data_IF_366289226293
#
_entry.id   IF_366289226293
#
_cell.length_a   1.000
_cell.length_b   1.000
_cell.length_c   1.000
_cell.angle_alpha   90.00
_cell.angle_beta   90.00
_cell.angle_gamma   90.00
#
_symmetry.space_group_name_H-M   'P 1'
#
loop_
_entity.id
_entity.type
_entity.pdbx_description
1 polymer ?
#
# COMPACT_ATOMS: atom_id res chain seq x y z
N UNK A 1 -13.92 -10.42 -2.99
CA UNK A 1 -12.83 -9.93 -3.75
C UNK A 1 -11.04 -10.02 -3.28
N UNK A 2 -10.26 -10.53 -4.29
CA UNK A 2 -8.81 -10.62 -3.57
C UNK A 2 -7.73 -9.85 -4.19
N UNK A 3 -7.25 -8.73 -3.81
CA UNK A 3 -6.10 -8.19 -4.45
C UNK A 3 -4.60 -9.16 -4.01
N UNK A 4 -4.21 -9.22 -5.12
CA UNK A 4 -2.38 -10.12 -4.75
C UNK A 4 -1.57 -9.48 -5.61
N UNK A 5 -0.76 -8.69 -4.37
CA UNK A 5 0.63 -8.01 -5.01
C UNK A 5 1.55 -8.54 -4.57
N UNK A 6 2.62 -8.65 -5.49
CA UNK A 6 4.18 -8.62 -4.96
C UNK A 6 5.20 -8.03 -5.78
N UNK A 7 6.31 -7.54 -5.05
CA UNK A 7 7.34 -6.94 -5.39
C UNK A 7 8.18 -6.75 -4.55
N UNK A 8 9.06 -5.34 -4.87
CA UNK A 8 10.26 -4.84 -3.62
C UNK A 8 8.87 -3.56 -3.23
N UNK A 9 9.18 -4.19 -2.05
CA UNK A 9 8.51 -2.77 -1.28
C UNK A 9 9.75 -1.37 -0.75
N UNK A 10 9.33 -0.67 -0.93
CA UNK A 10 9.72 0.95 -0.83
C UNK A 10 8.67 1.63 0.06
N UNK A 11 9.32 2.72 0.23
CA UNK A 11 8.68 4.34 0.96
C UNK A 11 9.39 5.54 0.29
N UNK A 12 8.74 6.27 0.38
CA UNK A 12 8.80 7.56 0.20
C UNK A 12 8.17 8.45 1.17
N UNK A 13 8.85 9.64 1.84
CA UNK A 13 7.73 10.88 2.59
C UNK A 13 6.99 11.49 1.83
N UNK A 14 6.98 11.71 0.76
CA UNK A 14 6.05 12.33 0.13
C UNK A 14 4.53 11.27 -0.47
N UNK A 15 5.15 9.86 -0.66
CA UNK A 15 4.37 9.43 -1.65
C UNK A 15 4.07 7.96 -0.65
N UNK A 16 4.21 7.73 0.31
CA UNK A 16 3.93 6.63 1.45
C UNK A 16 4.76 5.49 1.02
N UNK A 17 4.01 3.79 1.03
CA UNK A 17 4.59 2.84 0.88
C UNK A 17 4.03 2.61 -0.86
N UNK A 18 5.03 1.80 -1.54
CA UNK A 18 4.76 1.30 -2.72
C UNK A 18 5.47 0.15 -2.94
N UNK A 19 4.96 -0.88 -3.77
CA UNK A 19 5.64 -2.06 -4.52
C UNK A 19 6.11 -1.65 -5.57
N UNK A 20 7.23 -2.40 -6.33
CA UNK A 20 7.71 -1.95 -7.68
C UNK A 20 8.22 -3.00 -8.06
N UNK A 21 8.35 -3.39 -9.33
CA UNK A 21 8.86 -5.00 -10.06
C UNK A 21 10.12 -4.09 -9.97
N UNK A 22 11.01 -3.66 -9.84
CA UNK A 22 12.58 -3.22 -9.93
C UNK A 22 12.57 -3.05 -8.47
N UNK A 23 13.84 -4.01 -8.01
CA UNK A 23 15.04 -3.33 -6.58
C UNK A 23 15.75 -1.94 -6.98
N UNK A 24 14.88 -1.09 -6.70
CA UNK A 24 15.35 0.12 -6.90
C UNK A 24 15.83 0.80 -5.43
N UNK A 25 17.48 1.28 -5.83
CA UNK A 25 18.11 2.52 -4.81
C UNK A 25 17.20 3.54 -4.30
N UNK A 26 17.32 3.87 -5.69
CA UNK A 26 16.71 5.69 -5.57
C UNK A 26 15.00 5.71 -5.71
N UNK A 27 14.37 6.26 -4.98
CA UNK A 27 12.92 6.41 -5.30
C UNK A 27 12.65 7.38 -5.79
N UNK A 28 12.40 7.32 -7.20
CA UNK A 28 11.70 7.54 -7.90
C UNK A 28 10.37 7.40 -7.58
N UNK A 29 9.72 7.72 -6.31
CA UNK A 29 8.32 7.56 -6.02
C UNK A 29 7.46 7.74 -7.08
N UNK A 30 7.46 8.93 -7.46
CA UNK A 30 6.29 9.62 -8.61
C UNK A 30 6.35 8.75 -10.02
N UNK A 31 6.73 7.61 -9.98
CA UNK A 31 6.67 6.32 -11.29
C UNK A 31 5.71 5.37 -10.44
N UNK A 32 5.49 5.18 -9.19
CA UNK A 32 4.39 4.07 -8.69
C UNK A 32 3.40 4.90 -7.82
N UNK A 33 1.94 3.97 -8.31
CA UNK A 33 1.05 4.53 -7.17
C UNK A 33 1.52 3.44 -6.06
N UNK A 34 1.24 4.45 -5.17
CA UNK A 34 1.30 4.00 -3.26
C UNK A 34 0.24 2.91 -3.32
N UNK A 35 0.61 2.10 -2.18
CA UNK A 35 0.07 0.42 -1.93
C UNK A 35 -1.71 1.32 -1.69
N UNK A 36 -1.94 2.08 -1.00
CA UNK A 36 -2.96 2.92 -0.63
C UNK A 36 -3.62 3.00 -1.77
N UNK A 37 -3.44 3.56 -2.83
CA UNK A 37 -3.95 4.29 -4.57
C UNK A 37 -4.74 2.48 -5.35
N UNK A 38 -3.27 2.24 -4.69
CA UNK A 38 -3.73 0.40 -5.36
C UNK A 38 -5.22 -0.47 -4.71
N UNK A 39 -5.18 0.14 -3.63
CA UNK A 39 -6.06 -0.69 -2.82
C UNK A 39 -7.43 0.08 -2.92
N UNK A 40 -7.39 1.44 -3.09
CA UNK A 40 -8.56 2.04 -3.40
C UNK A 40 -9.19 1.77 -4.68
N UNK A 41 -7.82 1.68 -5.99
CA UNK A 41 -8.61 1.52 -7.13
C UNK A 41 -9.18 -0.18 -7.30
N UNK A 42 -8.48 -0.72 -6.58
CA UNK A 42 -9.25 -2.31 -6.86
C UNK A 42 -10.28 -2.56 -6.10
N UNK A 43 -10.77 -1.90 -5.07
CA UNK A 43 -11.73 -2.47 -4.54
C UNK A 43 -12.76 -1.37 -4.21
N UNK A 44 -12.85 -0.80 -5.65
CA UNK A 44 -13.92 0.43 -5.81
C UNK A 44 -14.61 1.16 -4.62
N UNK A 45 -14.17 0.88 -3.33
CA UNK A 45 -14.54 1.79 -2.24
C UNK A 45 -14.39 3.23 -1.99
N UNK A 46 -14.32 3.99 -3.27
CA UNK A 46 -13.79 4.91 -2.67
C UNK A 46 -15.65 6.33 -2.79
N UNK A 47 -15.17 7.00 -1.67
CA UNK A 47 -15.69 8.24 -1.48
C UNK A 47 -14.44 9.24 -1.83
N UNK A 48 -14.82 10.54 -2.42
CA UNK A 48 -14.46 11.80 -3.09
C UNK A 48 -15.19 12.68 -1.89
N UNK A 49 -14.28 13.28 -1.46
CA UNK A 49 -14.65 14.41 -0.63
C UNK A 49 -13.83 15.83 -2.03
N UNK A 50 -15.20 15.92 -2.85
CA UNK A 50 -14.84 17.41 -3.52
C UNK A 50 -14.44 18.33 -2.73
N UNK A 51 -14.35 18.77 -1.81
CA UNK A 51 -14.24 19.76 -1.11
C UNK A 51 -13.40 20.02 -0.43
N UNK A 52 -12.71 19.35 0.01
CA UNK A 52 -11.13 18.75 0.78
C UNK A 52 -10.03 18.11 -0.21
N UNK A 53 -10.51 17.76 -1.75
CA UNK A 53 -9.97 17.08 -2.36
C UNK A 53 -9.31 15.59 -1.71
N UNK A 54 -10.12 15.05 -1.09
CA UNK A 54 -9.54 13.63 -0.45
C UNK A 54 -10.54 12.32 -0.70
N UNK A 55 -9.63 11.36 -0.99
CA UNK A 55 -10.02 9.87 -1.30
C UNK A 55 -10.26 9.20 0.15
N UNK A 56 -11.11 8.44 0.18
CA UNK A 56 -11.17 7.31 1.46
C UNK A 56 -11.77 6.17 0.79
N UNK A 57 -11.04 5.17 1.11
CA UNK A 57 -11.55 3.78 1.00
C UNK A 57 -11.90 3.18 2.30
N UNK A 58 -13.17 2.28 2.58
CA UNK A 58 -13.55 1.51 3.68
C UNK A 58 -14.12 -0.24 3.51
N UNK A 59 -12.84 -0.91 4.17
CA UNK A 59 -13.64 -2.12 3.73
C UNK A 59 -13.91 -2.95 5.37
N UNK A 60 -15.06 -3.37 5.25
CA UNK A 60 -15.37 -4.33 6.64
C UNK A 60 -14.87 -5.75 6.97
N UNK A 61 -14.29 -6.28 7.38
CA UNK A 61 -14.07 -7.43 7.53
C UNK A 61 -12.68 -7.57 6.62
N UNK A 62 -11.67 -6.57 6.74
CA UNK A 62 -10.27 -7.02 5.41
C UNK A 62 -9.73 -7.87 6.23
N UNK A 63 -9.15 -8.97 5.25
CA UNK A 63 -8.02 -10.08 6.00
C UNK A 63 -6.70 -9.30 4.73
N UNK A 64 -5.66 -9.04 6.08
CA UNK A 64 -4.33 -9.23 4.99
C UNK A 64 -3.04 -9.94 5.43
N UNK A 65 -2.42 -10.55 4.82
CA UNK A 65 -1.86 -11.48 4.91
C UNK A 65 -0.30 -10.99 4.01
N UNK A 66 0.40 -10.98 4.45
CA UNK A 66 2.16 -10.67 4.07
C UNK A 66 2.87 -11.74 3.93
N UNK A 67 4.58 -11.89 3.01
CA UNK A 67 5.67 -12.75 3.46
C UNK A 67 6.52 -11.76 2.79
N UNK A 68 7.64 -11.72 3.48
CA UNK A 68 8.70 -10.74 3.44
C UNK A 68 9.93 -12.18 3.17
N UNK A 69 10.70 -11.74 2.02
CA UNK A 69 12.03 -12.24 1.74
C UNK A 69 13.13 -11.30 1.01
N UNK A 70 14.47 -12.03 1.34
CA UNK A 70 15.75 -10.74 0.60
C UNK A 70 15.46 -10.69 -0.90
N UNK A 71 15.22 -12.11 -1.06
CA UNK A 71 15.48 -12.48 -2.71
C UNK A 71 14.19 -12.42 -3.29
N UNK A 72 13.99 -12.50 -4.34
CA UNK A 72 12.62 -12.65 -5.29
C UNK A 72 12.51 -14.29 -4.99
N UNK A 73 10.89 -14.68 -4.82
CA UNK A 73 11.02 -15.79 -4.76
C UNK A 73 9.29 -15.80 -5.08
N UNK A 74 8.66 -17.40 -5.01
CA UNK A 74 6.93 -17.83 -5.40
C UNK A 74 6.32 -17.57 -4.60
N UNK A 75 5.07 -17.11 -4.52
CA UNK A 75 4.31 -17.27 -3.55
C UNK A 75 3.93 -18.83 -2.53
N UNK A 76 4.23 -19.29 -2.98
CA UNK A 76 4.15 -20.62 -2.58
C UNK A 76 5.51 -21.04 -1.88
N UNK A 77 7.30 -20.49 -2.19
CA UNK A 77 8.43 -20.17 -1.70
C UNK A 77 8.42 -19.45 -0.27
N UNK A 78 7.13 -18.46 -0.61
CA UNK A 78 7.55 -17.24 0.49
C UNK A 78 6.66 -18.01 1.62
N UNK A 79 5.32 -19.12 1.54
CA UNK A 79 4.01 -19.35 2.54
C UNK A 79 4.88 -20.54 3.09
N UNK A 80 6.08 -21.71 2.35
CA UNK A 80 6.79 -22.46 3.23
C UNK A 80 7.69 -22.29 3.88
N UNK A 81 8.50 -21.45 3.76
CA UNK A 81 9.89 -20.21 4.37
C UNK A 81 9.55 -19.40 5.01
N UNK A 82 8.34 -18.86 5.26
CA UNK A 82 8.67 -17.63 6.30
C UNK A 82 7.42 -17.47 6.55
N UNK A 83 6.84 -16.85 7.70
CA UNK A 83 6.28 -16.59 8.79
C UNK A 83 4.98 -15.77 7.89
N UNK A 84 4.23 -15.64 8.30
CA UNK A 84 3.03 -14.19 7.33
C UNK A 84 2.62 -13.42 8.50
N UNK A 85 3.08 -12.07 8.00
CA UNK A 85 2.57 -10.86 9.05
C UNK A 85 0.74 -10.52 8.43
N UNK A 86 0.37 -10.97 9.60
CA UNK A 86 -1.69 -11.01 9.23
C UNK A 86 -2.11 -10.09 10.22
N UNK A 87 -3.03 -9.23 9.64
CA UNK A 87 -3.86 -8.22 10.33
C UNK A 87 -4.88 -8.52 9.72
N UNK A 88 -6.25 -8.32 10.32
CA UNK A 88 -8.14 -8.57 10.55
C UNK A 88 -8.37 -7.29 10.67
N UNK A 89 -9.53 -6.95 10.35
CA UNK A 89 -10.10 -5.64 11.13
C UNK A 89 -10.67 -4.96 9.78
N UNK A 90 -11.21 -3.81 10.02
CA UNK A 90 -12.06 -3.07 9.14
C UNK A 90 -10.84 -2.43 8.65
N UNK A 91 -10.82 -2.08 7.46
CA UNK A 91 -10.01 -1.18 6.31
C UNK A 91 -10.14 0.12 6.33
N UNK A 92 -9.92 1.36 6.66
CA UNK A 92 -9.34 2.14 6.36
C UNK A 92 -8.31 3.15 5.76
N UNK A 93 -8.15 3.72 4.73
CA UNK A 93 -7.29 4.32 4.10
C UNK A 93 -7.96 5.43 3.12
N UNK A 94 -7.30 7.14 3.87
CA UNK A 94 -7.43 7.83 3.03
C UNK A 94 -6.50 8.58 2.74
N UNK A 95 -6.88 9.46 1.86
CA UNK A 95 -5.36 10.72 1.33
C UNK A 95 -5.82 11.83 0.66
N UNK A 96 -4.90 12.75 0.02
CA UNK A 96 -5.69 13.72 -0.32
C UNK A 96 -4.58 14.31 -1.50
N UNK A 97 -4.70 15.05 -2.04
CA UNK A 97 -4.11 15.94 -3.22
C UNK A 97 -3.24 17.08 -2.52
N UNK A 98 -1.56 16.57 -2.98
CA UNK A 98 -1.12 18.03 -2.93
C UNK A 98 -0.32 18.54 -3.75
N UNK A 99 -1.07 19.69 -4.37
CA UNK A 99 -0.35 20.39 -5.93
C UNK A 99 -0.83 22.14 -5.63
N UNK A 100 0.46 22.90 -6.11
CA UNK A 100 0.15 24.52 -6.02
C UNK A 100 0.53 24.70 -6.78
N UNK A 101 0.49 24.55 -8.49
CA UNK A 101 0.56 25.56 -9.09
C UNK A 101 0.05 25.22 -10.49
N UNK A 102 -0.41 25.97 -11.22
CA UNK A 102 -1.30 25.99 -12.60
C UNK A 102 -0.23 24.84 -13.73
N UNK A 103 0.87 24.64 -13.35
CA UNK A 103 2.04 23.60 -14.04
C UNK A 103 2.63 22.31 -13.32
N UNK A 104 1.96 22.15 -12.12
CA UNK A 104 2.48 20.99 -11.31
C UNK A 104 1.23 20.01 -11.22
N UNK A 105 1.89 18.64 -11.84
CA UNK A 105 1.27 17.31 -11.83
C UNK A 105 0.78 17.46 -10.02
N UNK A 106 -0.20 17.06 -9.45
CA UNK A 106 -0.64 16.73 -8.13
C UNK A 106 -0.29 15.75 -7.69
N UNK A 107 0.38 15.41 -6.84
CA UNK A 107 1.00 14.86 -5.94
C UNK A 107 -0.34 13.67 -4.51
N UNK A 108 -0.23 13.09 -4.65
CA UNK A 108 -1.72 12.46 -3.78
C UNK A 108 -1.05 11.85 -2.42
N UNK A 109 -0.98 12.08 -0.87
CA UNK A 109 -0.21 11.82 0.09
C UNK A 109 -1.69 10.94 1.06
N UNK A 110 -0.78 9.65 1.61
CA UNK A 110 -1.83 9.28 1.87
C UNK A 110 -1.80 9.64 3.46
N UNK A 111 -2.47 9.85 4.35
CA UNK A 111 -2.59 10.14 5.18
C UNK A 111 -3.26 9.17 6.53
N UNK A 112 -3.61 7.79 6.23
CA UNK A 112 -3.79 6.98 7.08
C UNK A 112 -3.94 6.03 5.92
N UNK A 113 -3.38 4.26 6.83
CA UNK A 113 -3.90 3.08 5.46
C UNK A 113 -3.67 2.00 7.02
N UNK A 114 -4.94 2.06 8.39
CA UNK A 114 -4.96 1.11 8.62
C UNK A 114 -6.72 -0.10 8.69
N UNK A 115 -5.40 -1.04 9.16
CA UNK A 115 -6.14 -2.35 9.51
C UNK A 115 -6.99 -2.68 10.74
N UNK A 116 -7.65 -2.89 11.18
CA UNK A 116 -8.00 -3.78 12.52
C UNK A 116 -6.92 -3.07 13.83
N UNK A 117 -7.18 -1.24 13.74
CA UNK A 117 -6.26 -0.69 14.75
C UNK A 117 -4.69 -0.55 14.39
N UNK A 118 -4.43 -1.51 13.32
CA UNK A 118 -2.90 -1.33 12.90
C UNK A 118 -2.25 -0.76 11.47
N UNK A 119 -1.27 0.48 11.69
CA UNK A 119 -1.29 1.20 10.91
C UNK A 119 0.33 0.50 10.47
N UNK A 120 -0.59 0.52 8.86
CA UNK A 120 0.28 -0.18 7.80
C UNK A 120 1.41 0.56 7.50
N UNK A 121 1.27 1.32 7.77
CA UNK A 121 2.40 2.61 6.97
C UNK A 121 3.92 2.52 7.98
N UNK A 122 2.99 2.15 9.13
CA UNK A 122 4.41 2.18 10.56
C UNK A 122 4.59 0.94 10.51
N UNK A 123 4.44 -0.16 10.91
CA UNK A 123 4.70 -1.68 10.73
C UNK A 123 5.36 -2.49 9.47
N UNK A 124 4.86 -1.55 8.37
CA UNK A 124 5.45 -2.36 6.99
C UNK A 124 6.90 -1.62 7.00
N UNK A 125 6.75 -0.43 7.36
CA UNK A 125 8.73 0.23 7.11
C UNK A 125 9.37 -0.92 7.34
N UNK A 126 9.40 -1.42 8.47
CA UNK A 126 10.46 -2.29 8.47
C UNK A 126 10.84 -3.59 7.49
N UNK A 127 10.37 -3.66 6.66
CA UNK A 127 10.45 -4.58 5.70
C UNK A 127 10.58 -3.86 4.47
N UNK A 128 11.54 -3.03 4.61
CA UNK A 128 11.35 -1.64 3.20
C UNK A 128 12.89 -2.31 2.50
N UNK A 129 12.88 -2.43 1.82
CA UNK A 129 13.94 -3.44 1.21
C UNK A 129 13.35 -4.42 0.67
N UNK A 130 12.97 -5.05 1.29
CA UNK A 130 12.06 -6.45 1.41
C UNK A 130 11.42 -7.10 -0.09
N UNK A 131 11.48 -8.10 -0.55
CA UNK A 131 10.56 -8.39 -1.65
C UNK A 131 9.19 -8.92 -0.71
N UNK A 132 8.44 -8.45 -1.47
CA UNK A 132 6.59 -8.68 -0.86
C UNK A 132 5.87 -9.26 -1.37
N UNK A 133 5.03 -10.85 -0.71
CA UNK A 133 4.00 -11.37 -0.94
C UNK A 133 2.63 -10.45 -0.56
N UNK A 134 1.58 -9.84 -0.95
CA UNK A 134 1.08 -9.08 0.06
C UNK A 134 -0.51 -9.45 -0.56
N UNK A 135 -1.31 -9.80 0.17
CA UNK A 135 -2.63 -10.81 -0.30
C UNK A 135 -3.88 -10.14 0.64
N UNK A 136 -4.42 -9.70 -0.19
CA UNK A 136 -5.61 -8.73 1.11
C UNK A 136 -7.26 -8.84 0.11
N UNK A 137 -7.91 -9.61 1.51
CA UNK A 137 -8.99 -9.62 0.87
C UNK A 137 -10.10 -9.22 1.65
N UNK A 138 -11.64 -8.81 1.13
CA UNK A 138 -13.21 -8.19 2.38
C UNK A 138 -13.78 -9.12 2.23
#
# INVERSE_FOLDING_TARGET
>A
MELILKGWLGYDDEYNLWISQERTEESYSWQYSSLAEKIMDYFNYMKVDEGLGRKITTIENANLRCWFSDEVCTLEEAQMNFESYMVTGNLLTQGHYVGYSEWTITGFNIDELIIGGHDLETELKEHIGQYIHFILTD
#
